data_IF_988281283823
#
_entry.id   IF_988281283823
#
_cell.length_a   1.000
_cell.length_b   1.000
_cell.length_c   1.000
_cell.angle_alpha   90.00
_cell.angle_beta   90.00
_cell.angle_gamma   90.00
#
_symmetry.space_group_name_H-M   'P 1'
#
loop_
_entity.id
_entity.type
_entity.pdbx_description
1 polymer ?
#
# COMPACT_ATOMS: atom_id res chain seq x y z
N UNK A 1 -24.70 -1.64 -12.87
CA UNK A 1 -23.91 -1.53 -11.45
C UNK A 1 -24.56 -2.92 -10.74
N UNK A 2 -23.92 -4.16 -10.25
CA UNK A 2 -24.35 -5.08 -9.86
C UNK A 2 -24.59 -4.99 -8.32
N UNK A 3 -26.01 -4.93 -8.35
CA UNK A 3 -26.54 -4.76 -6.60
C UNK A 3 -26.42 -6.07 -5.72
N UNK A 4 -25.99 -6.74 -5.70
CA UNK A 4 -26.53 -8.19 -5.60
C UNK A 4 -25.55 -8.31 -4.62
N UNK A 5 -24.21 -7.63 -4.37
CA UNK A 5 -23.21 -7.89 -3.64
C UNK A 5 -22.90 -7.67 -1.74
N UNK A 6 -24.07 -6.61 -1.22
CA UNK A 6 -24.29 -6.00 -0.16
C UNK A 6 -25.41 -6.34 0.47
N UNK A 7 -25.80 -7.46 0.12
CA UNK A 7 -26.94 -7.65 1.26
C UNK A 7 -27.41 -7.92 2.77
N UNK A 8 -25.58 -7.73 3.42
CA UNK A 8 -25.98 -7.09 4.79
C UNK A 8 -26.09 -5.86 4.81
N UNK A 9 -25.26 -5.29 4.32
CA UNK A 9 -25.36 -3.83 4.49
C UNK A 9 -27.34 -3.02 4.06
N UNK A 10 -27.88 -3.91 3.28
CA UNK A 10 -29.16 -3.57 2.84
C UNK A 10 -30.12 -3.96 4.51
N UNK A 11 -29.84 -5.13 4.96
CA UNK A 11 -30.34 -5.40 6.68
C UNK A 11 -30.18 -4.88 7.56
N UNK A 12 -28.98 -4.26 7.83
CA UNK A 12 -28.58 -3.55 8.47
C UNK A 12 -29.02 -1.77 8.03
N UNK A 13 -29.28 -1.00 7.04
CA UNK A 13 -29.97 -0.34 6.87
C UNK A 13 -31.34 -0.45 6.47
N UNK A 14 -32.12 -1.36 6.39
CA UNK A 14 -33.55 -1.46 6.82
C UNK A 14 -33.97 -1.39 8.44
N UNK A 15 -33.11 -2.22 9.42
CA UNK A 15 -33.09 -2.07 10.99
C UNK A 15 -32.62 -0.90 11.29
N UNK A 16 -31.86 -0.09 10.73
CA UNK A 16 -31.44 1.14 11.75
C UNK A 16 -31.90 2.26 10.94
N UNK A 17 -31.96 2.76 9.71
CA UNK A 17 -32.63 3.60 8.98
C UNK A 17 -31.70 4.25 8.61
N UNK A 18 -30.26 4.28 8.59
CA UNK A 18 -28.78 5.22 8.61
C UNK A 18 -28.18 5.03 7.35
N UNK A 19 -27.42 5.73 6.71
CA UNK A 19 -27.16 5.85 5.28
C UNK A 19 -25.43 4.68 5.24
N UNK A 20 -25.77 3.92 4.41
CA UNK A 20 -24.45 3.03 4.23
C UNK A 20 -23.15 3.36 4.46
N UNK A 21 -22.94 5.00 4.54
CA UNK A 21 -21.74 5.70 4.99
C UNK A 21 -21.31 5.53 6.52
N UNK A 22 -22.80 5.89 6.62
CA UNK A 22 -21.85 5.76 8.59
C UNK A 22 -21.69 4.54 8.71
N UNK A 23 -22.59 3.33 8.53
CA UNK A 23 -21.90 2.03 8.90
C UNK A 23 -20.52 1.97 8.63
N UNK A 24 -19.83 2.23 7.63
CA UNK A 24 -19.01 1.82 7.18
C UNK A 24 -17.56 2.65 7.70
N UNK A 25 -17.85 4.12 7.59
CA UNK A 25 -17.21 4.68 9.20
C UNK A 25 -17.33 4.91 10.06
N UNK A 26 -18.18 4.05 11.07
CA UNK A 26 -18.40 3.67 12.21
C UNK A 26 -17.32 2.10 12.44
N UNK A 27 -17.36 1.43 11.21
CA UNK A 27 -16.81 0.33 11.69
C UNK A 27 -15.38 0.55 11.17
N UNK A 28 -14.94 1.43 10.66
CA UNK A 28 -13.69 1.93 10.36
C UNK A 28 -13.09 2.95 11.45
N UNK A 29 -13.92 3.45 12.54
CA UNK A 29 -13.92 4.13 13.29
C UNK A 29 -13.06 3.26 14.68
N UNK A 30 -13.96 2.04 14.71
CA UNK A 30 -14.10 0.67 16.41
C UNK A 30 -13.01 0.46 15.67
N UNK A 31 -12.07 0.01 14.07
CA UNK A 31 -11.14 -0.29 13.71
C UNK A 31 -9.57 0.10 14.27
N UNK A 32 -10.17 1.19 13.64
CA UNK A 32 -8.55 2.00 14.34
C UNK A 32 -8.77 2.06 16.01
N UNK A 33 -9.75 2.51 16.39
CA UNK A 33 -9.90 2.24 17.94
C UNK A 33 -9.29 1.03 18.30
N UNK A 34 -9.57 -0.08 17.96
CA UNK A 34 -8.74 -1.54 18.44
C UNK A 34 -7.68 -1.44 18.23
N UNK A 35 -6.72 -0.56 17.26
CA UNK A 35 -5.86 -0.91 17.19
C UNK A 35 -4.73 -0.06 18.20
N UNK A 36 -5.57 1.18 18.24
CA UNK A 36 -5.35 2.42 19.16
C UNK A 36 -4.86 1.91 20.68
N UNK A 37 -6.03 1.11 20.82
CA UNK A 37 -6.08 0.07 22.05
C UNK A 37 -5.08 -0.85 22.47
N UNK A 38 -4.88 -1.43 21.15
CA UNK A 38 -3.58 -2.51 20.94
C UNK A 38 -3.35 -3.63 22.48
N UNK A 39 -4.71 -3.85 22.53
CA UNK A 39 -4.77 -4.86 23.78
C UNK A 39 -3.79 -6.10 23.79
N UNK A 40 -3.35 -6.69 24.43
CA UNK A 40 -2.85 -7.91 23.98
C UNK A 40 -2.06 -8.36 23.09
N UNK A 41 -1.55 -7.24 22.09
CA UNK A 41 -0.54 -7.04 21.27
C UNK A 41 -1.44 -6.71 19.54
N UNK A 42 -2.69 -7.15 19.88
CA UNK A 42 -3.71 -7.53 19.11
C UNK A 42 -3.59 -6.11 17.39
N UNK A 43 -3.22 -4.48 17.84
CA UNK A 43 -2.77 -3.62 17.11
C UNK A 43 -1.71 -3.66 16.03
N UNK A 44 -0.32 -4.89 16.74
CA UNK A 44 -0.15 -5.08 15.79
C UNK A 44 -0.15 -6.19 14.74
N UNK A 45 -0.96 -7.12 14.62
CA UNK A 45 -1.46 -8.00 13.71
C UNK A 45 -2.77 -7.43 13.24
N UNK A 46 -3.85 -5.99 13.63
CA UNK A 46 -4.66 -5.64 12.58
C UNK A 46 -3.37 -4.27 11.84
N UNK A 47 -3.23 -3.77 12.50
CA UNK A 47 -1.98 -2.69 11.29
C UNK A 47 -1.56 -3.22 10.53
N UNK A 48 -0.69 -4.82 10.24
CA UNK A 48 0.18 -5.60 9.57
C UNK A 48 -1.55 -6.42 8.31
N UNK A 49 -2.69 -6.61 8.99
CA UNK A 49 -3.45 -6.87 8.21
C UNK A 49 -4.28 -5.75 7.40
N UNK A 50 -4.40 -4.52 7.72
CA UNK A 50 -4.83 -3.52 7.00
C UNK A 50 -3.91 -2.92 6.13
N UNK A 51 -2.45 -3.11 6.40
CA UNK A 51 -1.11 -2.62 5.58
C UNK A 51 -1.24 -4.06 4.35
N UNK A 52 -1.51 -5.75 4.48
CA UNK A 52 -1.79 -6.18 3.69
C UNK A 52 -3.14 -6.56 2.55
N UNK A 53 -4.13 -5.92 3.23
CA UNK A 53 -5.07 -6.51 2.81
C UNK A 53 -5.41 -5.54 1.27
N UNK A 54 -5.73 -4.47 1.89
CA UNK A 54 -5.76 -2.88 1.39
C UNK A 54 -4.83 -3.13 -0.16
N UNK A 55 -3.38 -3.30 -0.27
CA UNK A 55 -2.48 -3.40 -1.34
C UNK A 55 -3.05 -4.89 -2.03
N UNK A 56 -3.49 -5.44 -1.52
CA UNK A 56 -3.59 -6.98 -1.71
C UNK A 56 -4.56 -6.87 -2.56
N UNK A 57 -5.87 -6.45 -1.92
CA UNK A 57 -6.86 -6.16 -2.99
C UNK A 57 -6.53 -5.47 -4.52
N UNK A 58 -5.86 -4.16 -4.41
CA UNK A 58 -5.62 -3.70 -5.48
C UNK A 58 -4.54 -4.75 -6.43
N UNK A 59 -3.90 -5.43 -5.92
CA UNK A 59 -3.12 -6.25 -6.58
C UNK A 59 -3.66 -7.26 -7.67
N UNK A 60 -4.68 -7.77 -6.53
CA UNK A 60 -5.62 -8.78 -7.46
C UNK A 60 -6.75 -8.51 -8.55
N UNK A 61 -6.42 -6.97 -8.15
CA UNK A 61 -7.15 -6.20 -9.15
C UNK A 61 -6.60 -5.69 -10.25
N UNK A 62 -5.33 -5.39 -10.16
CA UNK A 62 -4.25 -5.05 -11.28
C UNK A 62 -3.68 -6.32 -12.10
N UNK A 63 -3.73 -7.64 -11.63
CA UNK A 63 -3.83 -9.08 -12.73
C UNK A 63 -4.68 -8.73 -13.31
N UNK A 64 -5.88 -8.51 -13.05
CA UNK A 64 -6.80 -8.98 -14.52
C UNK A 64 -6.77 -7.59 -15.01
N UNK A 65 -6.26 -6.44 -15.10
CA UNK A 65 -5.90 -5.18 -15.81
C UNK A 65 -4.56 -4.96 -16.53
N UNK A 66 -4.33 -4.84 -17.46
CA UNK A 66 -3.34 -4.66 -18.27
C UNK A 66 -2.06 -3.23 -18.11
N UNK A 67 -2.62 -2.55 -16.84
CA UNK A 67 -2.20 -1.41 -16.68
C UNK A 67 -0.94 -0.86 -16.16
N UNK A 68 0.40 -0.97 -16.37
CA UNK A 68 1.63 -1.12 -15.83
C UNK A 68 1.66 -0.17 -14.69
N UNK A 69 1.52 0.80 -14.97
CA UNK A 69 1.28 1.71 -13.74
C UNK A 69 0.99 1.62 -12.39
N UNK A 70 -0.31 0.91 -12.70
CA UNK A 70 -0.51 0.20 -11.15
C UNK A 70 0.50 -0.72 -10.39
N UNK A 71 1.08 -1.56 -11.27
CA UNK A 71 2.38 -2.54 -10.62
C UNK A 71 3.58 -1.69 -10.26
N UNK A 72 4.00 -0.76 -10.70
CA UNK A 72 5.01 -0.12 -10.36
C UNK A 72 4.93 0.33 -8.91
N UNK A 73 3.25 1.11 -8.75
CA UNK A 73 3.13 1.50 -7.41
C UNK A 73 3.04 0.45 -6.68
N UNK A 74 2.36 -0.40 -6.56
CA UNK A 74 1.94 -1.88 -5.82
C UNK A 74 3.41 -2.73 -5.33
N UNK A 75 4.88 -2.38 -6.30
CA UNK A 75 5.94 -2.66 -5.70
C UNK A 75 6.37 -1.88 -4.90
N UNK A 76 6.21 -0.80 -5.34
CA UNK A 76 7.32 0.18 -4.54
C UNK A 76 6.69 0.53 -3.28
N UNK A 77 5.10 0.21 -3.12
CA UNK A 77 4.67 -0.02 -1.47
C UNK A 77 4.74 -1.28 -0.72
N UNK A 78 5.18 -2.29 -1.40
CA UNK A 78 5.40 -3.47 -0.82
C UNK A 78 7.08 -3.88 -0.28
N UNK A 79 7.84 -3.34 -1.55
CA UNK A 79 9.17 -2.60 -0.05
C UNK A 79 9.44 -2.07 0.79
N UNK A 80 8.50 -0.95 0.97
CA UNK A 80 8.80 0.28 1.89
C UNK A 80 7.81 -0.79 3.17
N UNK A 81 6.72 -1.29 2.80
CA UNK A 81 5.74 -2.27 4.25
C UNK A 81 6.86 -2.85 4.45
N UNK A 82 7.37 -4.01 3.85
CA UNK A 82 8.51 -4.93 4.03
C UNK A 82 9.86 -4.35 4.87
N UNK A 83 10.34 -3.58 4.62
CA UNK A 83 11.28 -2.81 5.21
C UNK A 83 11.23 -2.12 6.55
N UNK A 84 9.74 -1.70 6.17
CA UNK A 84 9.37 -1.00 7.69
C UNK A 84 9.34 -2.20 9.05
N UNK A 85 8.76 -3.03 8.77
CA UNK A 85 8.18 -4.50 9.32
C UNK A 85 9.12 -4.90 10.03
N UNK A 86 10.51 -5.26 8.59
CA UNK A 86 12.01 -5.30 9.33
C UNK A 86 12.49 -4.43 10.31
N UNK A 87 12.23 -3.15 10.12
CA UNK A 87 12.55 -2.62 11.44
C UNK A 87 11.91 -2.63 12.09
N UNK A 88 10.55 -2.43 12.10
CA UNK A 88 9.65 -2.56 13.41
C UNK A 88 10.04 -3.79 14.33
N UNK A 89 10.53 -4.95 14.09
CA UNK A 89 11.20 -5.78 14.45
C UNK A 89 12.49 -5.65 15.44
N UNK A 90 13.44 -5.16 14.98
CA UNK A 90 14.88 -4.37 15.85
C UNK A 90 14.02 -3.49 16.97
N UNK A 91 12.84 -2.98 16.41
CA UNK A 91 12.78 -1.54 17.83
C UNK A 91 11.48 -1.81 18.70
N UNK A 92 11.02 -3.35 18.07
CA UNK A 92 9.89 -3.77 18.91
C UNK A 92 9.53 -3.06 20.45
N UNK A 93 10.80 -3.42 21.27
CA UNK A 93 10.98 -3.31 22.62
C UNK A 93 10.85 -1.97 22.84
N UNK A 94 11.58 -0.76 22.35
CA UNK A 94 10.94 0.09 22.53
C UNK A 94 9.95 1.14 22.20
N UNK A 95 9.47 0.55 21.26
CA UNK A 95 8.05 0.93 20.46
C UNK A 95 6.61 0.33 21.49
N UNK A 96 6.91 -0.74 22.37
CA UNK A 96 5.76 -1.06 23.44
C UNK A 96 5.83 -0.13 24.50
N UNK A 97 6.93 0.96 24.70
CA UNK A 97 6.37 1.73 25.63
C UNK A 97 5.59 2.96 24.64
N UNK A 98 5.64 3.13 23.42
CA UNK A 98 4.98 4.70 22.87
C UNK A 98 3.80 4.45 22.67
N UNK A 99 2.80 4.50 23.46
CA UNK A 99 1.39 4.53 23.60
C UNK A 99 1.03 4.96 22.23
N UNK A 100 0.42 4.25 21.28
CA UNK A 100 -0.22 4.86 20.09
C UNK A 100 0.38 4.55 18.16
N UNK A 101 1.35 3.96 18.70
CA UNK A 101 2.08 3.59 17.48
C UNK A 101 2.04 2.69 16.53
N UNK A 102 0.97 1.60 16.98
CA UNK A 102 0.53 1.05 15.89
C UNK A 102 -0.69 1.58 15.11
N UNK A 103 -1.71 2.78 15.68
CA UNK A 103 -2.11 3.57 15.21
C UNK A 103 -1.57 4.33 14.04
N UNK A 104 -0.19 4.98 14.31
CA UNK A 104 0.42 5.76 13.04
C UNK A 104 1.14 4.53 12.47
N UNK A 105 1.80 3.55 12.27
CA UNK A 105 2.04 2.85 11.68
C UNK A 105 1.03 2.63 10.58
N UNK A 106 -0.30 2.06 10.92
CA UNK A 106 -1.65 2.01 10.24
C UNK A 106 -1.67 3.12 9.31
N UNK A 107 -1.71 4.27 9.79
CA UNK A 107 -2.05 5.40 9.10
C UNK A 107 -1.42 6.19 7.65
N UNK A 108 -0.04 5.71 8.76
CA UNK A 108 1.14 5.80 7.19
C UNK A 108 1.39 4.55 6.07
N UNK A 109 0.62 3.47 6.56
CA UNK A 109 0.62 2.06 5.52
C UNK A 109 -0.73 2.65 4.47
N UNK A 110 -1.65 3.29 5.37
CA UNK A 110 -2.88 3.48 4.54
C UNK A 110 -2.56 4.75 4.06
N UNK A 111 -1.84 5.54 3.84
CA UNK A 111 -1.76 6.95 3.68
C UNK A 111 -0.52 6.69 2.11
N UNK A 112 0.20 5.66 2.15
CA UNK A 112 1.21 4.92 1.18
C UNK A 112 0.21 3.84 0.31
N UNK A 113 -0.83 3.25 0.71
CA UNK A 113 -1.66 2.09 0.04
C UNK A 113 -2.89 3.10 -0.66
N UNK A 114 -3.44 3.85 -0.23
CA UNK A 114 -4.52 4.96 -1.06
C UNK A 114 -3.79 5.27 -2.63
N UNK A 115 -4.37 4.89 -3.96
CA UNK A 115 -3.93 5.70 -5.14
C UNK A 115 -4.38 7.01 -4.61
N UNK A 116 -5.64 7.26 -4.33
CA UNK A 116 -5.85 9.14 -4.48
C UNK A 116 -4.77 9.89 -3.82
N UNK A 117 -3.51 9.61 -2.53
CA UNK A 117 -2.92 10.30 -1.70
C UNK A 117 -1.34 10.56 -2.71
N UNK A 118 -1.36 9.29 -3.64
CA UNK A 118 -0.23 9.45 -4.34
C UNK A 118 1.11 9.19 -3.15
N UNK A 119 0.99 8.43 -2.02
CA UNK A 119 2.34 8.61 -1.31
C UNK A 119 3.28 7.66 -1.69
N UNK A 120 3.15 6.61 -1.58
CA UNK A 120 3.69 5.72 -2.53
C UNK A 120 4.79 5.87 -3.41
N UNK A 121 4.48 7.63 -4.44
CA UNK A 121 5.24 8.33 -5.27
C UNK A 121 6.05 9.16 -4.75
N UNK A 122 5.40 9.26 -3.51
CA UNK A 122 6.42 10.38 -2.58
C UNK A 122 7.61 9.77 -2.26
N UNK A 123 7.31 8.71 -1.51
CA UNK A 123 8.52 7.95 -0.74
C UNK A 123 9.23 7.35 -1.94
N UNK A 124 8.60 6.83 -3.07
CA UNK A 124 9.55 6.59 -4.42
C UNK A 124 10.73 7.60 -4.64
N UNK A 125 10.25 8.94 -5.16
CA UNK A 125 10.69 9.75 -5.67
C UNK A 125 11.96 10.22 -4.29
N UNK A 126 11.90 10.73 -3.33
CA UNK A 126 12.56 10.87 -2.16
C UNK A 126 13.62 9.93 -1.78
N UNK A 127 13.46 8.65 -1.54
CA UNK A 127 14.04 8.02 -0.80
C UNK A 127 14.80 6.56 -1.91
N UNK A 128 13.83 5.87 -2.57
CA UNK A 128 14.13 4.60 -3.67
C UNK A 128 14.46 5.43 -4.62
N UNK A 129 14.50 6.30 -5.64
CA UNK A 129 14.94 6.41 -6.62
C UNK A 129 16.54 6.91 -6.00
N UNK A 130 16.89 7.88 -5.22
CA UNK A 130 18.49 8.06 -5.35
C UNK A 130 19.20 7.23 -4.81
N UNK A 131 18.50 5.96 -4.18
CA UNK A 131 19.15 5.02 -3.48
C UNK A 131 19.36 3.75 -4.22
N UNK A 132 18.30 3.80 -5.49
CA UNK A 132 18.37 2.70 -6.74
C UNK A 132 19.10 3.19 -7.99
N UNK A 133 19.21 4.68 -7.79
CA UNK A 133 20.22 5.15 -9.41
C UNK A 133 21.27 4.98 -8.70
N UNK A 134 22.34 4.85 -7.32
CA UNK A 134 23.22 4.67 -6.70
C UNK A 134 23.76 3.37 -7.08
N UNK A 135 23.00 1.54 -6.63
CA UNK A 135 23.37 0.91 -6.52
C UNK A 135 22.94 -0.24 -8.28
N UNK A 136 21.53 -0.38 -8.37
CA UNK A 136 20.72 -0.37 -9.66
C UNK A 136 20.87 0.58 -11.04
N UNK A 137 22.28 0.60 -11.87
CA UNK A 137 22.01 1.16 -12.90
C UNK A 137 21.26 0.29 -14.21
N UNK A 138 20.15 0.08 -14.23
CA UNK A 138 20.05 -0.85 -15.16
C UNK A 138 20.37 0.41 -16.38
N UNK A 139 21.23 -0.62 -17.11
CA UNK A 139 21.68 0.02 -18.30
C UNK A 139 20.92 0.52 -19.62
N UNK A 140 20.92 1.80 -19.43
CA UNK A 140 19.81 2.71 -20.51
C UNK A 140 20.12 2.26 -22.12
N UNK A 141 21.09 0.99 -22.35
CA UNK A 141 21.00 0.81 -23.78
C UNK A 141 21.42 -0.56 -23.80
N UNK A 142 20.44 -1.47 -23.74
CA UNK A 142 20.78 -2.31 -24.11
C UNK A 142 21.47 -2.64 -25.72
N UNK A 143 22.10 -3.47 -25.84
CA UNK A 143 23.21 -3.83 -27.28
C UNK A 143 22.32 -3.45 -28.44
N UNK A 144 20.97 -3.88 -28.29
CA UNK A 144 19.93 -3.60 -29.25
C UNK A 144 20.06 -2.44 -29.58
N UNK A 145 19.88 -1.02 -28.57
CA UNK A 145 20.01 -0.14 -29.35
C UNK A 145 21.29 0.44 -29.78
N UNK A 146 21.92 0.01 -29.31
CA UNK A 146 23.68 0.73 -29.77
C UNK A 146 23.97 0.20 -31.11
N UNK A 147 23.20 -1.38 -31.28
CA UNK A 147 23.23 -1.87 -32.99
C UNK A 147 22.11 -1.00 -33.49
N UNK A 148 20.86 -0.87 -33.10
CA UNK A 148 20.04 -0.19 -33.99
C UNK A 148 20.82 1.23 -34.43
N UNK A 149 21.40 2.03 -33.76
CA UNK A 149 21.98 3.25 -34.23
C UNK A 149 23.14 2.78 -34.58
N UNK A 150 23.61 2.09 -34.36
CA UNK A 150 25.05 1.71 -35.66
C UNK A 150 24.81 1.14 -36.52
N UNK A 151 23.74 0.59 -36.71
CA UNK A 151 23.14 -0.01 -38.34
C UNK A 151 22.37 1.04 -39.36
N UNK A 152 21.71 2.23 -38.08
CA UNK A 152 20.87 3.45 -38.96
C UNK A 152 22.22 4.58 -39.21
N UNK A 153 23.11 4.45 -38.61
CA UNK A 153 24.51 5.66 -38.90
C UNK A 153 25.53 4.62 -40.17
N UNK A 154 25.32 3.55 -40.28
CA UNK A 154 25.74 2.99 -41.88
C UNK A 154 24.91 3.02 -42.73
N UNK A 155 23.36 2.93 -42.48
CA UNK A 155 22.51 3.43 -43.83
C UNK A 155 22.78 4.54 -44.30
N UNK A 156 23.09 5.68 -43.52
CA UNK A 156 22.70 6.77 -44.29
C UNK A 156 23.99 7.40 -44.90
#
# INVERSE_FOLDING_TARGET
MNTKQFKVLDQFEAQTKLPRSYAVLGAGAVYLLLVFLNFGGIGQLLSNIAGFVVPGYYSLKALKTSTTKDDTRLLTYWVVFSALNVLEFWVKAILYWVPAYYLLKTLALLYLALPQFNGAVVVYDLVIKPLSDKYITVPSEGPANDLLNKVSEKTE
#
